data_IF_650191601494
#
_entry.id   IF_650191601494
#
_cell.length_a   1.000
_cell.length_b   1.000
_cell.length_c   1.000
_cell.angle_alpha   90.00
_cell.angle_beta   90.00
_cell.angle_gamma   90.00
#
_symmetry.space_group_name_H-M   'P 1'
#
loop_
_entity.id
_entity.type
_entity.pdbx_description
1 polymer ?
#
# COMPACT_ATOMS: atom_id res chain seq x y z
N UNK A 1 -8.34 -11.47 14.78
CA UNK A 1 -9.07 -12.09 13.78
C UNK A 1 -8.19 -13.05 13.11
N UNK A 2 -8.59 -14.03 12.32
CA UNK A 2 -7.05 -14.67 11.88
C UNK A 2 -6.61 -14.28 10.95
N UNK A 3 -5.81 -13.57 10.49
CA UNK A 3 -5.07 -13.41 9.33
C UNK A 3 -4.89 -14.83 8.20
N UNK A 4 -5.75 -14.93 7.14
CA UNK A 4 -6.04 -16.26 6.66
C UNK A 4 -5.90 -15.94 5.04
N UNK A 5 -4.65 -16.25 4.57
CA UNK A 5 -4.91 -16.33 2.91
C UNK A 5 -5.12 -17.53 2.35
N UNK A 6 -6.52 -17.62 1.54
CA UNK A 6 -6.95 -18.96 1.24
C UNK A 6 -5.89 -19.07 -0.56
N UNK A 7 -5.00 -20.10 -1.26
CA UNK A 7 -4.68 -20.33 -2.15
C UNK A 7 -4.73 -20.97 -2.70
N UNK A 8 -5.35 -21.68 -4.03
CA UNK A 8 -5.78 -22.50 -4.94
C UNK A 8 -4.04 -23.15 -5.13
N UNK A 9 -3.58 -23.61 -4.99
CA UNK A 9 -1.76 -24.30 -4.80
C UNK A 9 -2.31 -25.75 -5.64
N UNK A 10 -1.06 -25.87 -6.77
CA UNK A 10 -0.76 -27.33 -7.27
C UNK A 10 0.39 -27.69 -6.17
N UNK A 11 0.18 -29.44 -5.99
CA UNK A 11 0.98 -29.86 -5.06
C UNK A 11 1.26 -31.32 -6.03
N UNK A 12 2.21 -32.04 -6.33
CA UNK A 12 2.88 -33.24 -6.80
C UNK A 12 1.26 -33.49 -7.97
N UNK A 13 1.01 -32.93 -8.52
CA UNK A 13 -0.67 -32.56 -9.76
C UNK A 13 -1.62 -32.69 -9.23
N UNK A 14 -1.74 -32.47 -8.15
CA UNK A 14 -3.12 -32.05 -7.45
C UNK A 14 -3.30 -30.51 -7.26
N UNK A 15 -4.90 -30.17 -7.32
CA UNK A 15 -4.82 -28.63 -6.94
C UNK A 15 -5.82 -28.97 -5.87
N UNK A 16 -5.37 -28.19 -4.89
CA UNK A 16 -6.34 -27.57 -3.55
C UNK A 16 -6.19 -26.23 -2.68
N UNK A 17 -7.49 -25.86 -2.07
CA UNK A 17 -7.20 -24.86 -1.62
C UNK A 17 -6.59 -25.35 0.28
N UNK A 18 -5.17 -24.33 -0.20
CA UNK A 18 -4.54 -24.21 0.94
C UNK A 18 -4.59 -22.89 1.84
N UNK A 19 -4.83 -22.64 2.79
CA UNK A 19 -4.76 -21.88 3.84
C UNK A 19 -3.37 -21.27 4.83
N UNK A 20 -3.19 -20.06 3.71
CA UNK A 20 -1.89 -19.97 4.72
C UNK A 20 -2.16 -18.77 5.37
N UNK A 21 -1.14 -18.80 6.85
CA UNK A 21 -1.33 -17.90 7.38
C UNK A 21 0.22 -18.09 7.78
N UNK A 22 0.37 -16.45 8.42
CA UNK A 22 2.37 -15.75 8.96
C UNK A 22 2.79 -16.90 9.38
N UNK A 23 1.94 -17.50 10.69
CA UNK A 23 2.50 -18.73 11.53
C UNK A 23 2.79 -19.79 10.94
N UNK A 24 2.15 -19.66 9.48
CA UNK A 24 2.21 -21.38 8.81
C UNK A 24 3.32 -21.13 7.35
N UNK A 25 3.51 -20.06 7.22
CA UNK A 25 4.53 -19.61 6.76
C UNK A 25 5.98 -19.90 6.88
N UNK A 26 7.31 -19.85 5.76
CA UNK A 26 8.58 -20.08 5.87
C UNK A 26 9.00 -21.32 6.80
N UNK A 27 7.77 -22.47 6.78
CA UNK A 27 8.48 -23.58 7.64
C UNK A 27 9.30 -24.49 6.07
N UNK A 28 10.29 -24.52 6.52
CA UNK A 28 11.64 -25.34 5.66
C UNK A 28 10.95 -26.97 5.40
N UNK A 29 10.71 -27.13 4.14
CA UNK A 29 10.54 -28.95 3.93
C UNK A 29 11.84 -29.80 4.78
N UNK A 30 12.86 -29.40 4.25
CA UNK A 30 14.23 -30.41 4.99
C UNK A 30 14.15 -30.21 6.77
N UNK A 31 14.18 -31.56 6.85
CA UNK A 31 14.46 -31.59 8.59
C UNK A 31 15.61 -30.55 9.08
N UNK A 32 16.70 -31.18 8.10
CA UNK A 32 18.13 -30.54 8.48
C UNK A 32 18.04 -28.68 8.39
N UNK A 33 16.80 -27.99 7.40
CA UNK A 33 16.63 -26.72 7.61
C UNK A 33 16.00 -25.86 8.46
N UNK A 34 15.02 -27.06 9.50
CA UNK A 34 14.63 -26.92 10.65
C UNK A 34 15.19 -25.19 11.33
N UNK A 35 16.52 -25.05 11.61
CA UNK A 35 17.11 -24.17 12.12
C UNK A 35 18.07 -23.20 11.89
N UNK A 36 17.02 -22.94 10.29
CA UNK A 36 16.60 -21.84 9.24
C UNK A 36 15.61 -20.92 9.34
N UNK A 37 15.01 -21.59 9.80
CA UNK A 37 13.67 -21.05 9.98
C UNK A 37 13.34 -19.47 10.73
N UNK A 38 12.96 -18.80 9.87
CA UNK A 38 12.84 -17.01 10.82
C UNK A 38 11.92 -17.53 12.00
N UNK A 39 12.28 -16.65 12.88
CA UNK A 39 11.32 -16.15 14.08
C UNK A 39 9.69 -16.21 13.71
N UNK A 40 8.93 -16.37 14.15
CA UNK A 40 7.47 -16.34 13.68
C UNK A 40 7.27 -14.84 13.59
N UNK A 41 6.12 -14.26 12.87
CA UNK A 41 6.05 -12.82 12.89
C UNK A 41 5.45 -12.32 13.80
N UNK A 42 5.29 -11.14 14.50
CA UNK A 42 4.57 -10.68 15.51
C UNK A 42 3.86 -9.80 14.54
N UNK A 43 2.49 -10.46 14.49
CA UNK A 43 1.41 -10.09 13.89
C UNK A 43 0.20 -9.59 15.27
N UNK A 44 0.16 -7.78 15.47
CA UNK A 44 -0.88 -7.52 16.65
C UNK A 44 -2.30 -7.69 15.76
N UNK A 45 -3.47 -8.09 16.38
CA UNK A 45 -5.08 -7.70 16.01
C UNK A 45 -5.50 -6.57 15.45
N UNK A 46 -4.85 -5.18 15.84
CA UNK A 46 -5.10 -4.11 15.24
C UNK A 46 -3.44 -3.36 14.95
N UNK A 47 -3.52 -2.72 13.96
CA UNK A 47 -2.16 -2.26 13.05
C UNK A 47 -2.83 -1.37 12.28
N UNK A 48 -1.82 -0.67 12.23
CA UNK A 48 -1.97 0.32 11.11
C UNK A 48 -0.90 0.43 9.92
N UNK A 49 -1.31 0.61 8.64
CA UNK A 49 -0.98 0.37 7.25
C UNK A 49 -0.74 1.72 7.09
N UNK A 50 0.90 1.45 6.31
CA UNK A 50 1.42 2.56 5.88
C UNK A 50 1.50 2.51 4.30
N UNK A 51 1.03 3.23 3.51
CA UNK A 51 0.86 3.16 2.17
C UNK A 51 1.53 3.83 1.55
N UNK A 52 3.32 3.45 1.10
CA UNK A 52 3.90 4.61 -0.20
C UNK A 52 3.47 4.31 -1.63
N UNK A 53 3.26 5.63 -1.79
CA UNK A 53 3.02 5.81 -3.38
C UNK A 53 4.38 6.86 -4.07
N UNK A 54 5.02 6.64 -4.99
CA UNK A 54 6.02 7.70 -5.36
C UNK A 54 5.19 7.66 -7.10
N UNK A 55 4.23 8.82 -7.15
CA UNK A 55 3.79 9.89 -8.45
C UNK A 55 4.88 10.75 -8.98
N UNK A 56 5.33 10.49 -10.59
CA UNK A 56 5.57 11.38 -11.24
C UNK A 56 4.74 11.97 -12.37
N UNK A 57 4.27 12.76 -12.19
CA UNK A 57 3.51 13.41 -13.26
C UNK A 57 2.08 12.86 -13.61
N UNK A 58 1.54 11.55 -12.10
CA UNK A 58 0.69 11.02 -12.99
C UNK A 58 -0.69 11.49 -11.82
N UNK A 59 -1.35 12.83 -11.84
CA UNK A 59 -2.17 13.34 -10.94
C UNK A 59 -3.56 12.33 -10.75
N UNK A 60 -4.15 12.46 -12.04
CA UNK A 60 -5.57 11.73 -12.12
C UNK A 60 -5.46 10.03 -11.99
N UNK A 61 -4.56 9.01 -12.52
CA UNK A 61 -4.14 8.25 -11.78
C UNK A 61 -3.99 7.92 -10.63
N UNK A 62 -2.96 8.78 -10.24
CA UNK A 62 -2.42 8.61 -8.78
C UNK A 62 -4.29 8.87 -7.78
N UNK A 63 -4.53 9.95 -8.05
CA UNK A 63 -6.43 10.55 -7.61
C UNK A 63 -6.96 9.09 -7.05
N UNK A 64 -7.20 8.09 -8.39
CA UNK A 64 -7.91 7.73 -8.81
C UNK A 64 -7.13 6.08 -7.48
N UNK A 65 -6.08 6.08 -7.50
CA UNK A 65 -5.63 5.41 -6.55
C UNK A 65 -5.54 5.02 -5.51
N UNK A 66 -5.69 6.59 -4.67
CA UNK A 66 -5.85 6.99 -3.68
C UNK A 66 -7.37 6.81 -3.53
N UNK A 67 -8.50 6.77 -4.07
CA UNK A 67 -9.59 6.69 -3.88
C UNK A 67 -9.96 5.16 -4.02
N UNK A 68 -9.52 4.48 -4.46
CA UNK A 68 -9.79 3.14 -4.59
C UNK A 68 -9.28 2.12 -3.26
N UNK A 69 -7.91 2.83 -2.69
CA UNK A 69 -7.66 2.48 -1.47
C UNK A 69 -8.91 2.73 -0.49
N UNK A 70 -9.01 4.19 0.10
CA UNK A 70 -9.75 4.29 0.75
C UNK A 70 -11.69 4.14 0.95
N UNK A 71 -11.59 3.92 -0.10
CA UNK A 71 -13.41 3.42 -0.56
C UNK A 71 -13.27 2.22 -0.48
N UNK A 72 -12.47 0.97 -0.95
CA UNK A 72 -12.41 -0.35 -0.91
C UNK A 72 -11.93 -1.24 0.46
N UNK A 73 -11.09 -0.31 0.85
CA UNK A 73 -10.64 -1.17 2.62
C UNK A 73 -11.55 -1.28 3.26
N UNK A 74 -11.55 -2.23 4.26
CA UNK A 74 -12.68 -2.66 4.86
C UNK A 74 -12.26 -1.87 6.56
N UNK A 75 -10.83 -1.15 6.56
CA UNK A 75 -10.36 -0.41 7.73
C UNK A 75 -9.83 0.92 7.49
N UNK A 76 -10.79 1.90 6.40
CA UNK A 76 -9.71 3.01 5.87
C UNK A 76 -9.07 3.83 6.84
N UNK A 77 -10.04 3.91 8.51
CA UNK A 77 -9.14 5.03 8.96
C UNK A 77 -7.45 4.53 9.90
N UNK A 78 -7.66 3.47 9.11
CA UNK A 78 -5.78 2.37 9.56
C UNK A 78 -5.11 2.76 8.59
N UNK A 79 -5.48 3.26 7.41
CA UNK A 79 -4.26 3.86 6.36
C UNK A 79 -3.80 4.73 6.36
N UNK A 80 -2.24 5.21 6.58
CA UNK A 80 -1.88 6.05 6.55
C UNK A 80 -0.88 5.79 4.92
N UNK A 81 -1.22 7.17 4.09
CA UNK A 81 -0.58 7.26 2.84
C UNK A 81 1.02 7.99 3.04
N UNK A 82 2.22 7.35 2.27
CA UNK A 82 3.64 8.28 1.99
C UNK A 82 3.21 8.79 0.83
N UNK A 83 2.98 9.97 0.06
CA UNK A 83 3.38 10.43 -1.15
C UNK A 83 3.95 11.28 -1.65
N UNK A 84 5.14 10.49 -2.78
CA UNK A 84 6.14 11.47 -2.95
C UNK A 84 5.30 12.06 -4.56
N UNK A 85 5.03 13.11 -4.48
CA UNK A 85 4.06 13.32 -5.45
C UNK A 85 5.28 14.85 -6.35
N UNK A 86 5.61 14.41 -7.44
CA UNK A 86 6.80 14.69 -8.26
C UNK A 86 5.56 15.37 -9.56
N UNK A 87 5.97 16.81 -9.66
CA UNK A 87 4.95 17.15 -10.66
C UNK A 87 5.36 18.78 -11.73
N UNK A 88 5.34 19.26 -11.87
CA UNK A 88 5.31 20.79 -12.80
C UNK A 88 4.34 21.78 -12.74
N UNK A 89 4.15 22.73 -12.85
CA UNK A 89 3.03 23.92 -12.67
C UNK A 89 1.66 23.42 -13.27
N UNK A 90 1.75 22.80 -14.66
CA UNK A 90 0.68 22.17 -15.50
C UNK A 90 -0.23 20.82 -15.23
N UNK A 91 0.82 20.45 -14.19
CA UNK A 91 0.19 18.64 -13.89
C UNK A 91 -0.83 19.08 -12.76
N UNK A 92 -1.89 17.78 -12.83
CA UNK A 92 -2.61 17.42 -12.14
C UNK A 92 -1.62 17.46 -10.97
N UNK A 93 -2.26 17.88 -9.28
CA UNK A 93 -2.03 17.25 -8.26
C UNK A 93 -2.53 16.28 -7.78
N UNK A 94 -1.54 15.20 -6.95
CA UNK A 94 -2.55 13.77 -6.89
C UNK A 94 -4.11 13.78 -5.87
N UNK A 95 -3.39 14.54 -4.64
CA UNK A 95 -4.51 14.55 -3.67
C UNK A 95 -5.46 14.93 -4.16
N UNK A 96 -5.35 16.17 -4.90
CA UNK A 96 -6.44 17.30 -5.26
C UNK A 96 -7.31 16.59 -6.64
N UNK A 97 -6.74 15.37 -7.09
CA UNK A 97 -7.49 14.48 -8.12
C UNK A 97 -8.23 13.43 -7.55
N UNK A 98 -7.86 13.45 -6.49
CA UNK A 98 -8.09 12.62 -5.37
C UNK A 98 -9.89 12.91 -4.67
N UNK A 99 -9.20 14.25 -3.93
CA UNK A 99 -10.52 15.05 -3.43
C UNK A 99 -11.88 15.22 -4.59
N UNK A 100 -11.21 15.41 -5.74
CA UNK A 100 -12.42 15.48 -6.72
C UNK A 100 -13.17 14.42 -6.75
N UNK A 101 -12.53 13.27 -6.58
CA UNK A 101 -13.39 11.86 -7.18
C UNK A 101 -13.85 11.57 -6.02
N UNK A 102 -14.21 11.82 -4.69
CA UNK A 102 -14.69 11.58 -3.29
C UNK A 102 -15.82 12.62 -3.33
N UNK A 103 -15.71 14.02 -3.82
CA UNK A 103 -16.69 14.84 -4.22
C UNK A 103 -17.85 14.03 -5.06
N UNK A 104 -17.30 13.81 -6.35
CA UNK A 104 -18.08 12.95 -7.68
C UNK A 104 -19.37 11.97 -6.90
N UNK A 105 -18.08 11.39 -5.84
CA UNK A 105 -18.80 10.14 -5.34
C UNK A 105 -19.81 10.23 -4.27
N UNK A 106 -20.52 11.65 -3.92
CA UNK A 106 -20.88 12.15 -3.23
C UNK A 106 -20.64 11.82 -1.85
N UNK A 107 -19.50 12.24 -1.55
CA UNK A 107 -19.08 12.37 -0.01
C UNK A 107 -18.90 14.28 0.32
N UNK A 108 -19.55 14.47 1.46
CA UNK A 108 -19.53 15.70 1.99
C UNK A 108 -18.43 16.83 1.77
N UNK A 109 -17.14 15.82 2.20
CA UNK A 109 -16.04 16.14 1.94
C UNK A 109 -14.36 15.52 1.74
N UNK A 110 -13.42 16.02 1.44
CA UNK A 110 -12.86 14.96 1.09
C UNK A 110 -12.00 14.28 2.55
N UNK A 111 -12.87 13.64 2.68
CA UNK A 111 -12.24 12.44 3.84
C UNK A 111 -10.98 11.49 3.41
N UNK A 112 -9.94 11.67 4.90
CA UNK A 112 -9.03 10.82 5.03
C UNK A 112 -7.74 11.72 4.43
N UNK A 113 -8.44 13.01 3.62
CA UNK A 113 -7.10 14.09 3.49
C UNK A 113 -5.95 14.04 4.51
N UNK A 114 -6.00 14.09 5.68
CA UNK A 114 -5.86 14.05 7.06
C UNK A 114 -4.45 12.51 7.10
N UNK A 115 -5.11 11.27 6.49
CA UNK A 115 -4.14 10.61 6.63
C UNK A 115 -3.02 10.67 5.21
N UNK A 116 -3.20 11.32 4.66
CA UNK A 116 -2.25 11.65 3.50
C UNK A 116 -0.74 12.90 3.92
N UNK A 117 -0.14 11.85 3.96
CA UNK A 117 1.35 13.11 4.22
C UNK A 117 2.44 13.13 2.51
N UNK A 118 2.71 13.94 2.06
CA UNK A 118 2.77 14.49 1.10
C UNK A 118 4.14 15.32 0.90
N UNK A 119 5.08 14.20 0.32
CA UNK A 119 6.82 15.61 0.34
C UNK A 119 6.53 15.72 -1.37
N UNK A 120 6.10 16.94 -1.90
CA UNK A 120 5.99 17.11 -2.85
C UNK A 120 7.23 17.86 -3.77
N UNK A 121 7.31 17.69 -4.88
CA UNK A 121 8.82 18.09 -5.67
C UNK A 121 8.95 18.63 -6.86
N UNK A 122 9.89 18.99 -7.73
CA UNK A 122 9.61 19.41 -8.72
C UNK A 122 10.10 18.10 -9.86
N UNK A 123 9.26 17.91 -10.79
CA UNK A 123 9.80 16.99 -11.24
C UNK A 123 11.23 16.89 -12.00
N UNK A 124 11.54 18.05 -12.27
CA UNK A 124 12.63 18.28 -13.18
C UNK A 124 13.72 17.89 -12.16
N UNK A 125 13.69 17.79 -10.81
CA UNK A 125 14.80 17.23 -10.00
C UNK A 125 14.87 15.84 -9.88
N UNK A 126 13.65 15.17 -10.64
CA UNK A 126 13.73 13.54 -10.00
C UNK A 126 15.24 12.83 -10.14
N UNK A 127 15.41 11.73 -9.51
CA UNK A 127 16.24 10.86 -9.60
C UNK A 127 15.88 9.92 -9.74
N UNK A 128 14.75 9.22 -10.10
CA UNK A 128 14.13 7.92 -10.90
C UNK A 128 13.22 7.36 -9.43
N UNK A 129 12.86 6.42 -9.80
CA UNK A 129 11.81 5.58 -8.48
C UNK A 129 12.61 5.24 -7.18
N UNK A 130 13.72 4.75 -7.51
CA UNK A 130 14.21 4.05 -6.23
C UNK A 130 14.39 5.35 -5.28
N UNK A 131 15.04 6.77 -5.77
CA UNK A 131 14.67 7.78 -4.54
C UNK A 131 13.79 8.10 -4.39
N UNK A 132 12.97 8.47 -5.14
CA UNK A 132 11.53 8.64 -5.30
C UNK A 132 10.90 7.63 -3.30
N UNK A 133 11.02 6.09 -3.89
CA UNK A 133 10.92 5.67 -2.65
C UNK A 133 11.50 5.55 -1.46
N UNK A 134 12.69 5.59 -1.58
CA UNK A 134 13.87 5.97 -0.57
C UNK A 134 13.25 7.37 0.30
N UNK A 135 12.69 8.62 -0.82
CA UNK A 135 12.12 9.84 0.56
C UNK A 135 10.73 9.54 0.72
N UNK A 136 9.84 8.44 0.44
CA UNK A 136 8.66 8.03 0.91
C UNK A 136 8.86 7.21 2.65
N UNK A 137 9.90 6.57 2.40
CA UNK A 137 10.15 5.96 3.92
C UNK A 137 10.68 6.75 4.93
N UNK A 138 11.03 8.05 4.32
CA UNK A 138 10.62 9.04 5.62
C UNK A 138 9.81 9.63 6.45
N UNK A 139 8.52 9.31 5.48
CA UNK A 139 7.17 9.48 5.86
C UNK A 139 6.31 8.70 6.59
N UNK A 140 7.34 7.46 7.20
CA UNK A 140 6.71 6.45 7.52
C UNK A 140 7.14 6.96 9.04
N UNK A 141 6.09 6.77 10.04
CA UNK A 141 5.86 6.79 11.66
C UNK A 141 6.13 5.46 12.21
N UNK A 142 4.80 5.21 13.00
CA UNK A 142 4.64 3.95 14.02
C UNK A 142 3.64 3.27 13.36
N UNK A 143 3.07 3.22 11.90
CA UNK A 143 2.39 2.26 11.44
C UNK A 143 2.97 0.86 11.16
N UNK A 144 2.39 -0.41 11.71
CA UNK A 144 3.12 -1.19 11.83
C UNK A 144 3.39 -2.59 10.52
N UNK A 145 2.75 -2.12 9.54
CA UNK A 145 3.18 -2.16 8.14
C UNK A 145 3.14 -1.48 6.97
N UNK A 146 4.60 -1.90 6.33
CA UNK A 146 4.24 -0.94 5.11
C UNK A 146 3.77 -1.57 3.97
N UNK A 147 3.35 -0.91 2.68
CA UNK A 147 3.24 -1.81 1.44
C UNK A 147 3.89 -1.03 0.15
N UNK A 148 4.37 -0.49 -0.48
CA UNK A 148 4.87 -0.41 -1.50
C UNK A 148 4.29 -0.51 -3.05
N UNK A 149 3.85 0.02 -3.45
CA UNK A 149 2.78 0.42 -5.01
C UNK A 149 3.24 1.44 -5.43
N UNK A 150 2.86 1.40 -7.19
CA UNK A 150 2.90 2.16 -7.88
C UNK A 150 1.65 3.15 -8.07
N UNK A 151 1.81 4.12 -8.44
CA UNK A 151 0.61 5.37 -8.53
C UNK A 151 -0.15 5.45 -9.07
N UNK A 152 -0.56 4.35 -10.24
CA UNK A 152 -1.71 4.05 -10.99
C UNK A 152 -1.89 2.33 -10.86
N UNK A 153 -2.07 1.92 -9.76
CA UNK A 153 -2.66 0.82 -8.93
C UNK A 153 -4.00 0.88 -8.85
N UNK A 154 -4.90 -0.18 -8.74
CA UNK A 154 -6.25 -0.14 -8.40
C UNK A 154 -6.34 -1.25 -6.83
N UNK A 155 -7.18 -0.94 -6.01
CA UNK A 155 -7.34 -1.94 -4.99
C UNK A 155 -8.82 -3.10 -5.19
N UNK A 156 -8.81 -3.60 -4.99
CA UNK A 156 -9.72 -4.37 -5.38
C UNK A 156 -10.83 -4.74 -4.07
N UNK A 157 -12.04 -4.76 -3.90
CA UNK A 157 -13.20 -4.82 -2.95
C UNK A 157 -13.06 -6.58 -2.38
#
# INVERSE_FOLDING_TARGET
MSISQRLYVESDGAFSWVDLTPASQNIPLSEGDKPLRPPPPRVPDVFDIFIGIASYRDGPRCGFTLFTIFTRAKHPHRIKIGLVDQTQDDDAICVDEYCKLVEEAGWTECKYKDQIRVDARDSKTSKGPTVARWQQQQLIRDEEFCLEIDAHSQFLP
#
